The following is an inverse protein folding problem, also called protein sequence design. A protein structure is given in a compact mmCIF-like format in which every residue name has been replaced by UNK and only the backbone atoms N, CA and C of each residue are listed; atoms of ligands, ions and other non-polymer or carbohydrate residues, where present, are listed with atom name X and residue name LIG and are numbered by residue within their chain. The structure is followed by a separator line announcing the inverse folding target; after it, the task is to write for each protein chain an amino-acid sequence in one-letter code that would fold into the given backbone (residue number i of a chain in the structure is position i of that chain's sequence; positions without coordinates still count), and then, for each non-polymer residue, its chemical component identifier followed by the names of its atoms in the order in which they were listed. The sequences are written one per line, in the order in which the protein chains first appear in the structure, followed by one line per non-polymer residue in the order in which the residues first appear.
data_IF_921682543551
#
_entry.id   IF_921682543551
#
_cell.length_a   1.000
_cell.length_b   1.000
_cell.length_c   1.000
_cell.angle_alpha   90.00
_cell.angle_beta   90.00
_cell.angle_gamma   90.00
#
_symmetry.space_group_name_H-M   'P 1'
#
loop_
_entity.id
_entity.type
_entity.pdbx_description
1 polymer ?
#
# COMPACT_ATOMS: atom_id res chain seq x y z
N UNK A 1 19.49 -17.91 37.88
CA UNK A 1 19.37 -17.09 36.38
C UNK A 1 18.40 -17.23 34.97
N UNK A 2 17.52 -16.61 34.73
CA UNK A 2 17.23 -16.77 33.31
C UNK A 2 17.88 -16.24 32.70
N UNK A 3 17.99 -16.70 31.92
CA UNK A 3 19.51 -16.46 30.24
C UNK A 3 18.21 -16.43 29.01
N UNK A 4 18.23 -15.33 28.42
CA UNK A 4 17.25 -14.88 26.78
C UNK A 4 17.96 -15.48 26.15
N UNK A 5 17.59 -15.77 24.70
CA UNK A 5 18.60 -16.19 23.51
C UNK A 5 18.71 -14.81 22.59
N UNK A 6 17.58 -13.82 23.21
CA UNK A 6 17.97 -12.41 22.90
C UNK A 6 17.39 -11.45 23.49
N UNK A 7 18.26 -10.49 23.52
CA UNK A 7 17.70 -9.10 24.41
C UNK A 7 17.69 -8.06 23.43
N UNK A 8 16.53 -7.12 23.43
CA UNK A 8 16.01 -5.69 22.94
C UNK A 8 16.21 -4.76 23.47
N UNK A 9 17.12 -3.45 23.54
CA UNK A 9 16.89 -2.48 24.22
C UNK A 9 15.98 -1.90 23.29
N UNK A 10 15.45 -1.27 24.30
CA UNK A 10 14.12 0.12 23.95
C UNK A 10 15.39 1.44 23.65
N UNK A 11 14.42 2.79 23.20
CA UNK A 11 14.57 3.97 22.89
C UNK A 11 14.90 4.51 24.17
N UNK A 12 14.34 3.89 25.25
CA UNK A 12 13.99 4.51 26.67
C UNK A 12 15.18 3.77 27.60
N UNK A 13 16.18 3.41 26.67
CA UNK A 13 17.47 2.16 27.65
C UNK A 13 16.64 0.83 27.89
N UNK A 14 15.75 0.55 28.57
CA UNK A 14 15.29 -0.11 28.88
C UNK A 14 15.03 -1.91 28.07
N UNK A 15 15.92 -2.84 28.80
CA UNK A 15 16.37 -4.47 28.32
C UNK A 15 14.97 -4.80 28.43
N UNK A 16 14.87 -5.84 27.47
CA UNK A 16 13.91 -6.72 27.79
C UNK A 16 14.29 -8.00 26.77
N UNK A 17 14.36 -9.04 27.75
CA UNK A 17 15.20 -10.78 27.25
C UNK A 17 13.75 -11.15 26.83
N UNK A 18 13.84 -11.89 25.46
CA UNK A 18 13.12 -12.67 24.63
C UNK A 18 13.18 -13.90 23.92
N UNK A 19 12.27 -14.55 23.78
CA UNK A 19 12.82 -15.89 22.68
C UNK A 19 12.97 -15.58 21.03
N UNK A 20 12.03 -14.82 21.07
CA UNK A 20 11.96 -14.20 19.44
C UNK A 20 11.97 -12.96 19.31
N UNK A 21 11.92 -12.29 18.30
CA UNK A 21 11.46 -11.03 17.81
C UNK A 21 10.90 -11.11 16.96
N UNK A 22 9.69 -9.91 16.36
CA UNK A 22 8.66 -10.52 14.86
C UNK A 22 9.07 -8.99 14.56
N UNK A 23 9.41 -8.56 13.89
CA UNK A 23 9.92 -7.11 12.93
C UNK A 23 8.54 -6.97 11.81
N UNK A 24 7.49 -5.88 12.13
CA UNK A 24 6.31 -5.57 11.56
C UNK A 24 6.56 -4.24 10.91
N UNK A 25 7.32 -3.03 11.12
CA UNK A 25 7.95 -1.44 10.82
C UNK A 25 6.93 -1.14 9.83
N UNK A 26 6.77 -2.33 8.53
CA UNK A 26 6.84 -1.92 7.16
C UNK A 26 6.76 -2.66 6.28
N UNK A 27 6.88 -2.18 4.70
CA UNK A 27 6.95 -2.65 3.42
C UNK A 27 7.67 -1.86 2.65
N UNK A 28 8.57 -2.28 1.96
CA UNK A 28 9.19 -1.48 1.49
C UNK A 28 9.09 -1.54 -0.76
N UNK A 29 8.71 -1.27 -1.44
CA UNK A 29 8.41 -1.78 -2.59
C UNK A 29 9.78 -2.27 -3.52
N UNK A 30 9.76 -3.50 -3.93
CA UNK A 30 10.31 -4.23 -4.61
C UNK A 30 11.07 -3.75 -6.11
N UNK A 31 11.46 -2.86 -6.05
CA UNK A 31 11.99 -2.47 -7.55
C UNK A 31 13.87 -2.60 -7.60
N UNK A 32 14.32 -2.90 -7.15
CA UNK A 32 15.88 -3.02 -7.45
C UNK A 32 16.16 -4.07 -8.31
N UNK A 33 15.87 -5.30 -8.58
CA UNK A 33 16.19 -5.68 -9.92
C UNK A 33 15.53 -5.26 -11.23
N UNK A 34 14.12 -4.67 -11.69
CA UNK A 34 14.04 -4.01 -12.28
C UNK A 34 14.79 -2.94 -12.79
N UNK A 35 15.21 -1.48 -11.73
CA UNK A 35 16.10 -0.58 -11.65
C UNK A 35 17.58 -0.72 -12.24
N UNK A 36 17.97 -1.93 -12.03
CA UNK A 36 19.38 -2.87 -13.16
C UNK A 36 19.35 -2.44 -14.67
N UNK A 37 18.30 -3.02 -14.90
CA UNK A 37 17.79 -3.44 -16.49
C UNK A 37 17.16 -1.94 -17.27
N UNK A 38 16.93 -1.22 -16.46
CA UNK A 38 15.59 0.50 -17.21
C UNK A 38 15.72 1.50 -16.32
N UNK A 39 15.73 2.41 -17.04
CA UNK A 39 15.48 3.71 -15.66
C UNK A 39 13.93 4.40 -15.65
N UNK A 40 13.07 2.86 -14.71
CA UNK A 40 12.34 3.45 -14.21
C UNK A 40 12.13 5.10 -13.34
N UNK A 41 10.94 5.76 -13.80
CA UNK A 41 10.96 6.80 -12.84
C UNK A 41 9.97 6.15 -11.59
N UNK A 42 10.44 6.76 -10.75
CA UNK A 42 10.14 6.88 -8.92
C UNK A 42 8.84 7.26 -8.29
N UNK A 43 7.86 6.90 -7.54
CA UNK A 43 7.32 7.95 -6.62
C UNK A 43 8.39 8.23 -5.47
N UNK A 44 7.75 8.97 -4.43
CA UNK A 44 7.96 9.53 -3.03
C UNK A 44 8.31 8.29 -2.22
N UNK A 45 8.12 7.05 -2.26
CA UNK A 45 7.97 5.82 -1.65
C UNK A 45 9.34 4.92 -2.35
N UNK A 46 9.59 5.32 -3.10
CA UNK A 46 10.33 4.12 -3.73
C UNK A 46 9.68 3.72 -4.63
N UNK A 47 8.17 3.28 -4.83
CA UNK A 47 7.70 2.41 -5.81
C UNK A 47 7.74 2.94 -7.33
N UNK A 48 7.62 1.95 -8.11
CA UNK A 48 7.44 2.19 -9.90
C UNK A 48 6.38 3.20 -9.99
N UNK A 49 6.46 4.77 -10.53
CA UNK A 49 5.51 5.73 -10.75
C UNK A 49 5.04 5.11 -11.79
N UNK A 50 3.23 4.89 -11.82
CA UNK A 50 2.73 4.68 -12.92
C UNK A 50 1.52 6.25 -12.67
N UNK A 51 0.95 5.67 -14.42
CA UNK A 51 0.19 6.69 -14.48
C UNK A 51 -1.67 5.88 -14.35
N UNK A 52 -2.49 6.98 -14.46
CA UNK A 52 -3.75 6.84 -14.22
C UNK A 52 -4.35 5.59 -14.85
N UNK A 53 -3.50 4.79 -16.01
CA UNK A 53 -3.73 3.74 -17.00
C UNK A 53 -2.56 2.65 -16.27
N UNK A 54 -1.82 2.98 -15.48
CA UNK A 54 -1.09 1.78 -14.22
C UNK A 54 0.53 1.89 -15.51
N UNK A 55 0.38 2.42 -16.51
CA UNK A 55 1.62 2.55 -17.53
C UNK A 55 2.32 3.22 -16.33
N UNK A 56 3.90 2.82 -16.91
CA UNK A 56 5.22 3.20 -16.18
C UNK A 56 5.70 4.00 -16.90
N UNK A 57 7.07 4.89 -16.37
CA UNK A 57 7.72 5.41 -18.10
C UNK A 57 7.99 5.27 -18.68
N UNK A 58 8.56 3.18 -18.94
CA UNK A 58 8.93 2.75 -19.82
C UNK A 58 7.65 2.20 -20.73
N UNK A 59 7.95 2.22 -21.56
CA UNK A 59 7.02 1.90 -23.40
C UNK A 59 6.67 0.52 -22.81
N UNK A 60 5.44 0.60 -23.05
CA UNK A 60 4.88 -1.10 -22.95
C UNK A 60 5.44 -1.71 -21.54
N UNK A 61 5.18 -1.18 -20.36
CA UNK A 61 5.78 -1.57 -19.19
C UNK A 61 4.33 -1.50 -17.94
N UNK A 62 3.77 -2.19 -17.77
CA UNK A 62 2.81 -1.72 -16.64
C UNK A 62 3.54 -2.27 -15.51
N UNK A 63 2.59 -1.22 -14.23
CA UNK A 63 2.90 -2.05 -13.30
C UNK A 63 1.39 -1.81 -12.07
N UNK A 64 1.46 -2.79 -11.34
CA UNK A 64 0.37 -2.52 -10.31
C UNK A 64 0.25 -3.17 -8.69
N UNK A 65 -0.16 -3.41 -7.75
CA UNK A 65 -0.15 -3.38 -6.45
C UNK A 65 0.92 -2.61 -5.61
N UNK A 66 2.26 -3.49 -4.76
CA UNK A 66 2.75 -2.68 -4.15
C UNK A 66 3.95 -2.71 -4.59
N UNK A 67 4.11 -2.68 -5.55
CA UNK A 67 5.73 -2.41 -6.48
C UNK A 67 5.48 -1.18 -6.66
N UNK A 68 4.11 -0.50 -7.10
CA UNK A 68 4.02 1.04 -7.81
C UNK A 68 3.47 1.52 -6.79
N UNK A 69 3.73 3.04 -7.38
CA UNK A 69 3.14 4.34 -6.74
C UNK A 69 2.35 5.09 -8.05
N UNK A 70 1.15 5.74 -7.47
CA UNK A 70 0.27 6.51 -8.47
C UNK A 70 1.30 7.74 -8.36
N UNK A 71 0.77 8.11 -9.77
CA UNK A 71 1.21 9.46 -10.38
C UNK A 71 0.51 10.36 -10.77
N UNK A 72 -0.98 9.97 -10.80
CA UNK A 72 -1.84 10.85 -10.86
C UNK A 72 -2.48 12.06 -9.61
N UNK A 73 -3.33 12.90 -10.04
CA UNK A 73 -3.79 13.78 -8.67
C UNK A 73 -4.88 12.55 -7.74
N UNK A 74 -4.47 12.46 -6.66
CA UNK A 74 -4.68 11.19 -5.43
C UNK A 74 -5.85 12.36 -5.15
N UNK A 75 -6.84 11.37 -5.07
CA UNK A 75 -8.59 11.77 -3.95
C UNK A 75 -7.49 12.31 -2.63
N UNK A 76 -8.39 13.28 -2.25
CA UNK A 76 -8.24 13.59 -0.74
C UNK A 76 -8.32 12.27 0.25
N UNK A 77 -8.75 11.68 0.22
CA UNK A 77 -8.83 10.02 0.71
C UNK A 77 -8.41 9.01 0.58
N UNK A 78 -7.65 9.13 -0.97
CA UNK A 78 -6.20 8.02 -1.10
C UNK A 78 -5.14 7.97 -0.64
N UNK A 79 -4.64 6.95 -0.08
CA UNK A 79 -3.25 7.07 0.15
C UNK A 79 -2.68 5.35 0.12
N UNK A 80 -1.64 5.35 -0.74
CA UNK A 80 -0.88 4.29 -1.25
C UNK A 80 -0.45 3.16 0.29
N UNK A 81 -2.04 2.21 0.39
CA UNK A 81 -1.82 1.25 1.56
C UNK A 81 -1.88 0.04 0.76
N UNK A 82 -0.37 -0.75 0.84
CA UNK A 82 0.27 -1.70 0.23
C UNK A 82 -0.56 -3.41 0.53
N UNK A 83 -1.95 -3.16 -0.17
CA UNK A 83 -3.13 -4.43 0.86
C UNK A 83 -3.50 -5.04 -0.50
N UNK A 84 -3.57 -6.59 -0.63
CA UNK A 84 -4.46 -7.18 -1.28
C UNK A 84 -5.26 -6.99 -1.77
N UNK A 85 -6.08 -6.59 -1.06
CA UNK A 85 -7.41 -5.94 -1.59
C UNK A 85 -6.95 -4.22 -3.17
N UNK A 86 -5.82 -3.32 -2.51
CA UNK A 86 -5.85 -2.68 -3.55
C UNK A 86 -4.80 -3.49 -4.63
N UNK A 87 -4.19 -4.18 -4.40
CA UNK A 87 -2.96 -4.89 -5.14
C UNK A 87 -4.23 -5.55 -6.52
N UNK A 88 -5.53 -6.32 -5.92
CA UNK A 88 -6.47 -7.00 -6.74
C UNK A 88 -6.94 -6.20 -7.81
N UNK A 89 -6.88 -4.63 -7.59
CA UNK A 89 -8.20 -3.87 -8.46
C UNK A 89 -6.80 -3.29 -8.82
N UNK A 90 -5.97 -2.85 -9.27
CA UNK A 90 -4.87 -2.66 -9.92
C UNK A 90 -4.39 -3.36 -10.57
N UNK A 91 -4.72 -4.32 -10.43
CA UNK A 91 -4.09 -5.37 -11.19
C UNK A 91 -5.00 -5.90 -12.27
N UNK A 92 -6.53 -6.03 -11.75
CA UNK A 92 -7.81 -6.08 -12.66
C UNK A 92 -7.55 -5.08 -13.80
N UNK A 93 -7.31 -3.81 -13.31
CA UNK A 93 -7.38 -2.51 -14.07
C UNK A 93 -5.95 -2.44 -15.17
N UNK A 94 -5.39 -3.46 -14.52
CA UNK A 94 -3.88 -2.55 -15.07
C UNK A 94 -4.15 -3.92 -16.16
N UNK A 95 -4.52 -5.04 -16.26
CA UNK A 95 -5.31 -5.49 -17.24
C UNK A 95 -6.15 -5.22 -17.85
N UNK A 96 -6.89 -4.57 -17.95
CA UNK A 96 -7.73 -3.86 -18.99
C UNK A 96 -6.89 -2.80 -19.62
N UNK A 97 -6.31 -1.95 -18.89
CA UNK A 97 -4.72 -0.65 -19.15
C UNK A 97 -4.33 -1.13 -20.61
N UNK A 98 -4.07 -2.40 -20.46
CA UNK A 98 -2.90 -3.44 -21.04
C UNK A 98 -3.73 -3.49 -22.97
N UNK A 99 -4.82 -4.31 -22.47
CA UNK A 99 -5.63 -4.32 -23.73
C UNK A 99 -6.66 -3.33 -24.41
N UNK A 100 -6.57 -2.32 -23.51
CA UNK A 100 -6.88 -0.94 -24.26
C UNK A 100 -5.80 -0.34 -25.33
N UNK A 101 -4.99 0.08 -24.76
CA UNK A 101 -3.39 0.37 -24.98
C UNK A 101 -3.24 -0.80 -26.19
N UNK A 102 -3.36 -2.12 -26.11
CA UNK A 102 -2.84 -2.74 -27.53
C UNK A 102 -3.99 -2.67 -28.64
N UNK A 103 -5.07 -2.08 -28.36
CA UNK A 103 -5.98 -1.91 -29.51
C UNK A 103 -5.98 -0.32 -29.81
N UNK A 104 -4.82 0.24 -29.50
CA UNK A 104 -5.12 1.92 -29.45
C UNK A 104 -6.80 2.46 -28.99
N UNK A 105 -7.14 2.16 -27.83
CA UNK A 105 -8.39 2.41 -27.27
C UNK A 105 -8.04 2.89 -25.92
N UNK A 106 -7.43 3.23 -25.73
CA UNK A 106 -6.93 4.07 -23.92
C UNK A 106 -7.86 4.75 -23.67
N UNK A 107 -8.62 6.02 -24.34
CA UNK A 107 -9.27 6.64 -23.90
C UNK A 107 -10.66 6.51 -23.31
N UNK A 108 -10.74 5.26 -24.07
CA UNK A 108 -12.02 4.54 -23.49
C UNK A 108 -12.65 3.90 -22.23
N UNK A 109 -11.16 4.22 -21.03
CA UNK A 109 -11.38 3.47 -19.82
C UNK A 109 -11.25 4.71 -18.62
N UNK A 110 -12.07 4.49 -17.89
CA UNK A 110 -12.18 5.48 -16.78
C UNK A 110 -11.68 4.25 -15.28
N UNK A 111 -11.07 5.00 -14.28
CA UNK A 111 -10.89 4.69 -13.26
C UNK A 111 -11.84 4.93 -12.12
N UNK A 112 -11.64 3.17 -11.41
CA UNK A 112 -12.95 3.18 -10.69
C UNK A 112 -12.87 3.75 -9.63
N UNK A 113 -13.87 3.90 -8.66
CA UNK A 113 -14.64 4.73 -7.56
C UNK A 113 -13.47 3.77 -6.13
N UNK A 114 -12.77 2.82 -6.49
CA UNK A 114 -12.03 1.85 -5.31
C UNK A 114 -10.45 2.82 -5.19
N UNK A 115 -10.37 3.69 -6.38
CA UNK A 115 -9.10 4.76 -6.73
C UNK A 115 -8.99 5.47 -5.89
N UNK A 116 -10.36 6.35 -5.28
CA UNK A 116 -10.67 7.14 -4.49
C UNK A 116 -10.65 6.93 -2.70
N UNK A 117 -11.44 6.08 -2.74
CA UNK A 117 -10.96 5.50 -0.92
C UNK A 117 -10.68 4.32 -0.72
N UNK A 118 -10.24 4.12 0.10
CA UNK A 118 -9.64 3.05 1.36
C UNK A 118 -10.68 2.48 2.27
N UNK A 119 -10.49 1.32 2.07
CA UNK A 119 -10.73 0.09 3.26
C UNK A 119 -10.32 -1.01 3.69
N UNK A 120 -9.82 -0.72 4.85
CA UNK A 120 -9.00 -1.86 5.77
C UNK A 120 -9.90 -2.36 7.22
N UNK A 121 -9.73 -4.01 7.22
CA UNK A 121 -10.45 -3.99 8.19
C UNK A 121 -9.25 -5.36 8.79
N UNK A 122 -9.15 -4.83 10.42
CA UNK A 122 -8.56 -6.07 11.04
C UNK A 122 -9.39 -6.42 12.33
N UNK A 123 -8.76 -7.60 12.93
CA UNK A 123 -9.34 -7.65 14.49
C UNK A 123 -8.24 -7.34 15.35
N UNK A 124 -8.62 -6.88 16.46
CA UNK A 124 -7.53 -6.86 17.46
C UNK A 124 -8.54 -7.31 18.79
N UNK A 125 -7.76 -8.82 19.00
CA UNK A 125 -8.69 -9.48 20.01
C UNK A 125 -9.99 -10.05 19.49
N UNK A 126 -11.42 -9.82 20.27
CA UNK A 126 -12.60 -9.78 20.15
C UNK A 126 -13.45 -8.58 19.46
N UNK A 127 -12.61 -7.88 18.68
CA UNK A 127 -12.91 -6.44 18.53
C UNK A 127 -12.44 -6.29 17.02
N UNK A 128 -13.34 -6.30 16.18
CA UNK A 128 -13.54 -5.84 14.33
C UNK A 128 -13.07 -3.76 14.50
N UNK A 129 -11.82 -3.67 14.00
CA UNK A 129 -11.73 -2.61 13.46
C UNK A 129 -11.61 -2.27 12.46
N UNK A 130 -11.83 -1.42 12.04
CA UNK A 130 -12.46 -1.10 10.34
C UNK A 130 -12.19 0.45 10.28
N UNK A 131 -10.99 0.78 9.19
CA UNK A 131 -10.63 2.37 8.81
C UNK A 131 -11.09 2.47 7.41
N UNK A 132 -11.84 3.12 7.17
CA UNK A 132 -12.21 4.29 5.99
C UNK A 132 -11.45 5.08 5.73
N UNK A 133 -11.24 5.76 4.69
CA UNK A 133 -10.95 6.62 4.34
C UNK A 133 -9.40 6.69 4.54
N UNK A 134 -8.89 8.01 5.05
CA UNK A 134 -7.32 8.42 5.45
C UNK A 134 -6.84 8.35 6.97
N UNK A 135 -6.34 7.51 7.42
CA UNK A 135 -6.24 6.98 8.61
C UNK A 135 -5.27 6.74 8.85
N UNK A 136 -3.63 7.81 8.14
CA UNK A 136 -2.60 7.80 8.64
C UNK A 136 -2.25 8.87 10.17
N UNK A 137 -1.67 8.50 10.69
CA UNK A 137 -1.29 9.01 12.39
C UNK A 137 -0.81 10.25 12.40
N UNK A 138 -0.16 10.74 11.43
CA UNK A 138 -0.24 12.49 10.95
C UNK A 138 -1.49 13.54 10.68
N UNK A 139 -2.71 12.63 10.11
CA UNK A 139 -4.17 13.15 9.78
C UNK A 139 -4.60 13.43 10.89
N UNK A 140 -4.99 12.27 11.75
CA UNK A 140 -5.82 12.20 13.30
C UNK A 140 -5.84 13.34 13.65
N UNK A 141 -7.08 14.22 13.66
CA UNK A 141 -7.69 14.96 13.87
C UNK A 141 -9.02 14.51 14.37
N UNK A 142 -9.36 14.52 15.25
CA UNK A 142 -10.96 13.48 15.68
C UNK A 142 -11.01 12.47 15.25
N UNK A 143 -10.95 11.48 15.89
CA UNK A 143 -11.76 10.28 15.24
C UNK A 143 -13.37 10.07 15.67
N UNK A 144 -13.92 9.99 15.17
CA UNK A 144 -15.60 9.65 15.03
C UNK A 144 -15.71 8.26 15.63
N UNK A 145 -16.62 7.38 16.25
CA UNK A 145 -17.57 6.63 16.98
C UNK A 145 -17.29 5.05 17.09
N UNK A 146 -15.82 4.55 17.59
CA UNK A 146 -16.15 2.80 17.59
C UNK A 146 -17.59 2.35 17.48
N UNK A 147 -18.04 1.63 16.72
CA UNK A 147 -19.29 0.97 16.21
C UNK A 147 -18.40 -0.12 16.74
N UNK A 148 -19.18 -0.25 18.06
CA UNK A 148 -19.48 -1.80 18.22
C UNK A 148 -20.99 -2.67 18.08
N UNK A 149 -20.53 -3.66 16.78
CA UNK A 149 -21.46 -4.31 16.60
C UNK A 149 -21.33 -5.62 17.30
N UNK A 150 -22.44 -5.94 18.39
CA UNK A 150 -22.66 -7.54 18.92
C UNK A 150 -23.50 -8.04 17.83
N UNK A 151 -23.74 -8.96 17.63
CA UNK A 151 -24.61 -9.87 16.71
C UNK A 151 -25.75 -9.95 17.50
#
# INVERSE_FOLDING_TARGET
HIQWPVYVELTNGKIIGCDFVVSAIGVTPNVETFLQSANFKLGTDGGLLVDERMCTSIKNIFACGDVCSAGWTLAEQWFQMRLWSQARQMGHYAGKCMLAYANNRQDSLTMDFCFELFAHTTKFFNMKVVLLGRYHENDMKKYENLIRMTP
#
